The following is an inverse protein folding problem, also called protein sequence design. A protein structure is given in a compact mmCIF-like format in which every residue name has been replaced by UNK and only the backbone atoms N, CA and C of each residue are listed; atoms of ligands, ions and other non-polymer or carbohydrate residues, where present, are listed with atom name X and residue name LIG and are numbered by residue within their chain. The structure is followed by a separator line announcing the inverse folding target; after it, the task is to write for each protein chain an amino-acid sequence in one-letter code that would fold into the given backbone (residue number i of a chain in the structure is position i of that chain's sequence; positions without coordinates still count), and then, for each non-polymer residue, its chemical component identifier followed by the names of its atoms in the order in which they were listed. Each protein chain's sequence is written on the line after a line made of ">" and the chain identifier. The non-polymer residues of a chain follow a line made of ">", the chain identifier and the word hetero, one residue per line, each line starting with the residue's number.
data_IF_855989000531
#
_entry.id   IF_855989000531
#
_cell.length_a   1.000
_cell.length_b   1.000
_cell.length_c   1.000
_cell.angle_alpha   90.00
_cell.angle_beta   90.00
_cell.angle_gamma   90.00
#
_symmetry.space_group_name_H-M   'P 1'
#
loop_
_entity.id
_entity.type
_entity.pdbx_description
1 polymer ?
#
# COMPACT_ATOMS: atom_id res chain seq x y z
N UNK A 1 -34.54 -71.92 48.39
CA UNK A 1 -33.37 -72.37 48.17
C UNK A 1 -32.06 -71.07 47.41
N UNK A 2 -31.77 -70.46 48.64
CA UNK A 2 -30.54 -69.95 48.84
C UNK A 2 -29.71 -70.73 47.63
N UNK A 3 -28.70 -69.38 47.28
CA UNK A 3 -27.36 -68.89 47.44
C UNK A 3 -26.99 -67.88 46.85
N UNK A 4 -26.01 -67.06 47.34
CA UNK A 4 -25.25 -65.59 47.46
C UNK A 4 -23.83 -65.73 47.15
N UNK A 5 -23.59 -65.41 46.33
CA UNK A 5 -21.59 -64.75 46.26
C UNK A 5 -21.72 -64.26 44.52
N UNK A 6 -20.63 -63.10 44.55
CA UNK A 6 -20.27 -62.18 45.19
C UNK A 6 -19.53 -61.40 44.72
N UNK A 7 -19.07 -59.64 44.84
CA UNK A 7 -18.32 -58.99 44.77
C UNK A 7 -17.61 -58.43 43.32
N UNK A 8 -17.93 -57.40 43.04
CA UNK A 8 -17.08 -56.24 42.37
C UNK A 8 -16.27 -56.28 41.54
N UNK A 9 -16.09 -55.61 40.14
CA UNK A 9 -15.01 -54.90 40.23
C UNK A 9 -15.20 -53.75 39.16
N UNK A 10 -14.73 -52.22 39.66
CA UNK A 10 -14.52 -51.16 39.11
C UNK A 10 -13.87 -51.32 37.59
N UNK A 11 -15.11 -50.59 36.91
CA UNK A 11 -14.31 -49.89 35.73
C UNK A 11 -14.71 -48.36 34.97
N UNK A 12 -14.25 -47.47 35.26
CA UNK A 12 -14.53 -46.20 34.76
C UNK A 12 -13.90 -45.78 33.34
N UNK A 13 -14.58 -46.18 32.45
CA UNK A 13 -13.98 -45.73 31.13
C UNK A 13 -14.48 -44.00 30.59
N UNK A 14 -13.80 -43.13 30.98
CA UNK A 14 -14.10 -41.73 30.41
C UNK A 14 -13.74 -41.85 28.92
N UNK A 15 -14.87 -41.25 28.17
CA UNK A 15 -14.63 -41.52 26.65
C UNK A 15 -14.51 -39.46 26.82
N UNK A 16 -13.25 -39.18 26.34
CA UNK A 16 -12.81 -38.04 26.10
C UNK A 16 -12.87 -37.51 24.82
N UNK A 17 -13.94 -36.53 24.45
CA UNK A 17 -14.07 -36.04 23.30
C UNK A 17 -12.95 -35.46 22.58
N UNK A 18 -11.87 -35.62 21.87
CA UNK A 18 -11.14 -34.97 21.11
C UNK A 18 -11.53 -34.19 19.88
N UNK A 19 -11.91 -32.64 20.36
CA UNK A 19 -12.10 -31.75 19.36
C UNK A 19 -10.72 -31.38 18.90
N UNK A 20 -10.12 -31.60 17.43
CA UNK A 20 -8.93 -31.19 17.18
C UNK A 20 -9.49 -30.35 16.45
N UNK A 21 -9.39 -28.67 16.55
CA UNK A 21 -9.51 -27.53 15.98
C UNK A 21 -8.18 -27.75 15.11
N UNK A 22 -8.17 -28.14 14.08
CA UNK A 22 -7.38 -27.69 12.63
C UNK A 22 -7.10 -26.28 12.65
N UNK A 23 -6.16 -25.54 13.42
CA UNK A 23 -5.52 -24.35 12.65
C UNK A 23 -4.84 -24.47 12.04
N UNK A 24 -5.08 -24.07 10.57
CA UNK A 24 -5.13 -23.82 9.51
C UNK A 24 -3.94 -22.88 9.70
N UNK A 25 -2.70 -22.88 9.87
CA UNK A 25 -1.97 -21.89 9.39
C UNK A 25 -1.66 -21.62 8.27
N UNK A 26 -2.36 -20.33 7.87
CA UNK A 26 -2.39 -19.70 6.58
C UNK A 26 -0.71 -20.02 5.84
N UNK A 27 -0.47 -20.76 5.12
CA UNK A 27 0.84 -21.08 4.30
C UNK A 27 1.24 -19.62 3.28
N UNK A 28 2.23 -19.09 3.84
CA UNK A 28 2.23 -17.74 2.82
C UNK A 28 2.23 -18.67 1.42
N UNK A 29 1.99 -17.79 0.70
CA UNK A 29 2.01 -17.63 -1.05
C UNK A 29 3.48 -18.12 -1.09
N UNK A 30 3.04 -18.62 -2.61
CA UNK A 30 4.63 -18.68 -3.35
C UNK A 30 5.26 -17.45 -3.28
N UNK A 31 6.86 -17.29 -3.31
CA UNK A 31 7.82 -16.04 -3.12
C UNK A 31 7.15 -15.31 -4.31
N UNK A 32 7.34 -13.91 -4.59
CA UNK A 32 7.54 -13.01 -5.72
C UNK A 32 8.61 -13.40 -6.85
N UNK A 33 8.04 -12.84 -7.75
CA UNK A 33 9.22 -12.98 -9.31
C UNK A 33 10.00 -11.85 -9.03
N UNK A 34 11.21 -12.11 -9.51
CA UNK A 34 12.05 -10.90 -9.65
C UNK A 34 11.53 -9.54 -10.24
N UNK A 35 10.61 -9.77 -11.17
CA UNK A 35 9.63 -8.76 -11.75
C UNK A 35 8.80 -8.03 -10.98
N UNK A 36 7.94 -8.63 -10.32
CA UNK A 36 6.89 -8.70 -9.10
C UNK A 36 7.41 -7.84 -8.17
N UNK A 37 8.56 -8.01 -7.66
CA UNK A 37 9.32 -7.66 -6.24
C UNK A 37 9.65 -6.52 -6.55
N UNK A 38 10.21 -5.94 -8.06
CA UNK A 38 10.98 -4.81 -8.48
C UNK A 38 9.76 -3.55 -8.86
N UNK A 39 8.80 -4.08 -9.45
CA UNK A 39 7.63 -3.22 -9.47
C UNK A 39 6.64 -2.78 -8.38
N UNK A 40 6.63 -3.91 -7.39
CA UNK A 40 6.01 -3.66 -6.62
C UNK A 40 6.95 -3.15 -5.46
N UNK A 41 8.05 -2.77 -4.89
CA UNK A 41 8.89 -1.98 -4.66
C UNK A 41 8.53 -0.46 -5.04
N UNK A 42 9.06 -0.36 -6.47
CA UNK A 42 8.97 0.67 -7.10
C UNK A 42 7.50 1.88 -7.25
N UNK A 43 6.62 0.77 -7.17
CA UNK A 43 5.19 1.45 -6.77
C UNK A 43 5.16 1.65 -5.20
N UNK A 44 5.51 1.26 -4.31
CA UNK A 44 5.79 1.48 -2.96
C UNK A 44 6.60 3.03 -3.07
N UNK A 45 7.75 3.29 -3.42
CA UNK A 45 8.83 4.38 -3.19
C UNK A 45 8.03 5.54 -3.93
N UNK A 46 6.75 5.20 -5.05
CA UNK A 46 6.24 6.48 -5.47
C UNK A 46 5.26 7.09 -4.46
N UNK A 47 4.32 5.60 -3.83
CA UNK A 47 3.47 6.17 -3.38
C UNK A 47 4.03 7.11 -1.71
N UNK A 48 4.84 6.63 -1.50
CA UNK A 48 5.63 7.25 -0.45
C UNK A 48 5.85 8.57 -0.87
N UNK A 49 6.34 8.74 -1.92
CA UNK A 49 6.89 10.22 -2.75
C UNK A 49 5.74 10.83 -2.38
N UNK A 50 4.49 10.56 -3.14
CA UNK A 50 3.05 11.39 -3.56
C UNK A 50 2.81 11.80 -2.11
N UNK A 51 2.47 11.09 -0.86
CA UNK A 51 2.56 10.87 0.58
C UNK A 51 3.19 11.97 1.12
N UNK A 52 4.47 11.97 0.83
CA UNK A 52 5.46 12.77 1.32
C UNK A 52 5.34 14.04 1.11
N UNK A 53 5.41 14.57 0.12
CA UNK A 53 5.35 15.77 -0.77
C UNK A 53 4.05 16.46 -0.34
N UNK A 54 2.72 15.47 -0.62
CA UNK A 54 1.34 15.74 -0.05
C UNK A 54 1.42 16.47 1.27
N UNK A 55 2.43 16.10 2.10
CA UNK A 55 2.46 16.06 3.65
C UNK A 55 3.34 17.42 3.52
N UNK A 56 4.10 18.17 2.99
CA UNK A 56 4.38 19.70 3.00
C UNK A 56 3.79 20.31 2.45
N UNK A 57 2.56 19.96 1.19
CA UNK A 57 1.88 20.95 1.03
C UNK A 57 0.45 21.38 1.84
N UNK A 58 0.28 19.80 2.74
CA UNK A 58 -1.05 20.36 3.49
C UNK A 58 -0.42 21.43 4.75
N UNK A 59 0.82 21.85 5.09
CA UNK A 59 1.10 22.42 5.76
C UNK A 59 1.98 23.77 4.95
N UNK A 60 2.09 24.08 4.25
CA UNK A 60 2.32 24.77 3.21
C UNK A 60 1.68 25.55 1.90
N UNK A 61 0.54 24.89 1.69
CA UNK A 61 -0.27 25.38 0.31
C UNK A 61 -0.45 26.95 0.89
N UNK A 62 -0.79 27.68 -0.56
CA UNK A 62 -1.43 29.33 0.38
C UNK A 62 -3.12 29.08 -0.01
N UNK A 63 -3.06 28.30 -0.82
CA UNK A 63 -5.08 28.00 -1.38
C UNK A 63 -5.03 27.01 -1.18
N UNK A 64 -6.53 27.51 -0.58
CA UNK A 64 -7.90 26.24 -0.53
C UNK A 64 -7.58 24.86 -1.37
N UNK A 65 -8.02 25.50 -2.52
CA UNK A 65 -8.08 24.44 -3.50
C UNK A 65 -6.50 23.65 -3.48
N UNK A 66 -5.79 24.12 -3.40
CA UNK A 66 -3.92 23.34 -3.47
C UNK A 66 -4.38 22.32 -2.02
N UNK A 67 -4.12 23.10 -0.86
CA UNK A 67 -4.37 22.25 0.50
C UNK A 67 -5.54 21.24 0.30
N UNK A 68 -6.98 21.67 0.06
CA UNK A 68 -7.65 20.37 -0.60
C UNK A 68 -7.47 19.01 -1.30
N UNK A 69 -6.56 19.52 -2.44
CA UNK A 69 -6.31 18.72 -3.43
C UNK A 69 -5.31 17.52 -2.52
N UNK A 70 -3.90 18.41 -1.71
CA UNK A 70 -3.38 17.68 -1.05
C UNK A 70 -3.59 17.06 -0.13
N UNK A 71 -4.50 17.28 0.79
CA UNK A 71 -5.73 16.18 1.58
C UNK A 71 -5.68 15.13 0.57
N UNK A 72 -6.41 15.33 -0.46
CA UNK A 72 -7.00 13.85 -1.46
C UNK A 72 -6.15 13.23 -1.35
N UNK A 73 -4.74 13.61 -1.93
CA UNK A 73 -3.42 12.49 -2.44
C UNK A 73 -2.94 12.35 -1.06
N UNK A 74 -3.27 12.86 -0.03
CA UNK A 74 -2.07 12.04 1.20
C UNK A 74 -3.27 10.75 1.24
N UNK A 75 -4.39 10.89 1.81
CA UNK A 75 -5.63 9.82 1.64
C UNK A 75 -5.66 9.06 0.74
N UNK A 76 -5.29 8.99 -0.71
CA UNK A 76 -5.23 8.20 -1.71
C UNK A 76 -3.49 7.14 -1.45
N UNK A 77 -2.34 8.08 -1.37
CA UNK A 77 -1.66 7.51 -1.05
C UNK A 77 -1.39 6.63 0.18
N UNK A 78 -2.23 6.58 1.28
CA UNK A 78 -2.10 5.42 2.44
C UNK A 78 -2.99 4.76 2.44
N UNK A 79 -3.77 4.91 1.52
CA UNK A 79 -4.72 3.62 0.91
C UNK A 79 -3.99 3.06 0.01
N UNK A 80 -3.72 2.74 -0.65
CA UNK A 80 -2.38 2.44 -1.48
C UNK A 80 -1.23 1.51 -1.27
N UNK A 81 -0.72 2.70 -0.35
CA UNK A 81 0.53 2.39 0.72
C UNK A 81 -0.04 0.69 1.37
N UNK A 82 -1.39 0.93 2.25
CA UNK A 82 -1.91 -0.45 2.80
C UNK A 82 -1.78 -1.63 2.06
N UNK A 83 -2.72 -1.24 0.97
CA UNK A 83 -2.59 -2.24 -0.35
C UNK A 83 -1.47 -2.87 -0.47
N UNK A 84 -0.49 -2.38 -1.08
CA UNK A 84 1.01 -2.93 -1.26
C UNK A 84 1.02 -3.46 -0.31
N UNK A 85 1.58 -2.78 1.04
CA UNK A 85 1.93 -3.98 2.08
C UNK A 85 1.29 -5.04 2.44
N UNK A 86 0.18 -4.97 2.49
CA UNK A 86 -1.05 -6.31 2.05
C UNK A 86 -0.48 -7.41 1.33
N UNK A 87 -0.22 -6.83 0.46
CA UNK A 87 0.21 -7.45 -0.82
C UNK A 87 1.82 -8.13 -0.96
N UNK A 88 2.17 -7.71 -0.23
CA UNK A 88 3.58 -7.94 0.24
C UNK A 88 3.70 -8.83 1.18
N UNK A 89 2.83 -8.65 2.31
CA UNK A 89 3.37 -9.37 3.50
C UNK A 89 2.55 -10.93 2.88
N UNK A 90 1.56 -11.45 2.33
CA UNK A 90 1.15 -12.33 1.67
C UNK A 90 2.38 -13.44 1.16
N UNK A 91 3.49 -12.97 0.62
CA UNK A 91 4.62 -13.39 0.44
C UNK A 91 6.00 -13.35 1.06
N UNK A 92 5.84 -12.99 2.19
CA UNK A 92 7.00 -12.53 3.06
C UNK A 92 7.94 -11.63 2.48
N UNK A 93 7.33 -10.64 1.80
CA UNK A 93 7.94 -9.56 0.95
C UNK A 93 8.44 -8.11 1.77
N UNK A 94 9.30 -7.73 1.56
CA UNK A 94 9.95 -6.51 2.65
C UNK A 94 10.02 -5.44 1.86
N UNK A 95 9.38 -4.36 2.07
CA UNK A 95 8.72 -3.11 0.90
C UNK A 95 9.82 -2.39 1.72
N UNK A 96 10.04 -1.54 0.58
CA UNK A 96 11.18 -0.06 0.72
C UNK A 96 10.86 0.65 2.18
N UNK A 97 11.07 1.31 3.21
CA UNK A 97 10.60 2.13 4.53
C UNK A 97 10.18 3.13 3.77
N UNK A 98 9.31 4.02 4.64
CA UNK A 98 9.38 5.41 4.45
C UNK A 98 10.35 6.35 5.36
N UNK A 99 10.92 5.63 5.91
CA UNK A 99 12.18 6.34 6.45
C UNK A 99 13.40 6.52 5.78
N UNK A 100 14.07 5.37 5.02
CA UNK A 100 14.72 5.09 3.99
C UNK A 100 14.25 6.26 2.61
N UNK A 101 13.08 5.95 2.16
CA UNK A 101 12.65 6.71 1.61
C UNK A 101 12.95 8.31 1.52
N UNK A 102 12.48 8.82 2.66
CA UNK A 102 12.48 10.06 2.74
C UNK A 102 13.60 10.52 3.08
N UNK A 103 14.66 10.00 3.50
CA UNK A 103 16.66 10.35 3.90
C UNK A 103 17.03 10.06 2.06
N UNK A 104 16.13 9.42 1.28
CA UNK A 104 16.80 9.52 -0.15
C UNK A 104 16.36 10.66 -0.98
N UNK A 105 15.42 10.61 -0.62
CA UNK A 105 14.76 12.71 -0.97
C UNK A 105 14.80 13.51 -0.57
N UNK A 106 15.84 13.74 0.82
CA UNK A 106 15.91 14.73 1.47
C UNK A 106 15.76 16.09 0.70
N UNK A 107 16.50 16.43 -0.29
CA UNK A 107 16.93 17.49 -1.02
C UNK A 107 15.88 17.78 -1.80
N UNK A 108 14.92 16.99 -2.40
CA UNK A 108 13.55 17.45 -3.55
C UNK A 108 12.78 17.61 -1.99
N UNK A 109 13.04 17.45 -0.91
CA UNK A 109 11.35 17.39 -0.29
C UNK A 109 11.82 19.38 0.49
N UNK A 110 13.24 19.30 0.32
CA UNK A 110 13.44 20.52 1.60
C UNK A 110 13.16 21.58 0.05
N UNK A 111 13.59 21.24 -1.07
CA UNK A 111 13.56 22.46 -2.41
C UNK A 111 11.92 22.17 -2.64
N UNK A 112 11.09 21.40 -2.11
CA UNK A 112 9.66 21.91 -2.56
C UNK A 112 9.32 22.80 -1.02
N UNK A 113 9.77 22.41 0.31
CA UNK A 113 9.35 22.99 1.58
C UNK A 113 9.89 24.74 1.15
N UNK A 114 10.81 24.82 0.57
CA UNK A 114 11.19 26.06 0.31
C UNK A 114 10.97 27.36 -0.90
N UNK A 115 10.25 26.69 -1.64
CA UNK A 115 9.63 26.96 -2.88
C UNK A 115 9.07 28.48 -2.60
N UNK A 116 9.43 29.39 -3.74
CA UNK A 116 8.52 31.02 -3.31
C UNK A 116 7.24 30.87 -4.04
N UNK A 117 7.04 29.96 -5.14
CA UNK A 117 5.63 30.05 -5.04
C UNK A 117 5.41 28.64 -5.32
N UNK A 118 5.08 28.34 -3.20
CA UNK A 118 5.06 27.01 -3.01
C UNK A 118 3.89 26.20 -4.06
N UNK A 119 2.55 26.64 -4.47
CA UNK A 119 1.46 26.00 -4.94
C UNK A 119 1.38 26.03 -6.46
N UNK A 120 2.57 26.35 -6.89
CA UNK A 120 2.98 25.84 -8.06
C UNK A 120 3.49 24.67 -8.17
N UNK A 121 5.22 25.01 -7.38
CA UNK A 121 6.11 24.14 -7.16
C UNK A 121 5.72 22.68 -7.06
N UNK A 122 5.03 22.62 -6.30
CA UNK A 122 4.00 21.71 -5.62
C UNK A 122 2.80 20.92 -6.58
N UNK A 123 2.23 21.57 -7.14
CA UNK A 123 1.24 21.02 -8.43
C UNK A 123 2.06 20.31 -9.62
N UNK A 124 3.07 21.54 -9.83
CA UNK A 124 4.28 20.90 -10.94
C UNK A 124 4.94 19.03 -10.82
N UNK A 125 5.28 19.04 -9.67
CA UNK A 125 5.88 18.02 -8.92
C UNK A 125 4.88 17.25 -9.08
N UNK A 126 3.46 17.36 -8.69
CA UNK A 126 2.49 16.51 -8.84
C UNK A 126 2.47 16.07 -10.07
N UNK A 127 2.33 16.95 -11.05
CA UNK A 127 2.08 16.59 -12.87
C UNK A 127 3.06 15.75 -13.23
N UNK A 128 4.39 16.00 -12.95
CA UNK A 128 5.50 15.07 -13.48
C UNK A 128 5.22 13.75 -12.78
N UNK A 129 5.09 13.62 -11.19
CA UNK A 129 4.84 12.58 -10.45
C UNK A 129 3.80 11.52 -11.38
N UNK A 130 2.41 12.21 -11.48
CA UNK A 130 1.49 11.56 -11.97
C UNK A 130 2.17 10.77 -13.21
N UNK A 131 2.34 11.79 -14.13
CA UNK A 131 2.68 11.15 -15.71
C UNK A 131 3.86 10.02 -15.72
N UNK A 132 4.71 10.13 -14.84
CA UNK A 132 5.90 9.04 -14.65
C UNK A 132 5.19 7.84 -13.90
N UNK A 133 4.18 7.43 -13.10
CA UNK A 133 3.31 6.59 -12.62
C UNK A 133 2.59 5.66 -13.18
N UNK A 134 1.70 6.69 -14.29
CA UNK A 134 0.65 6.12 -14.87
C UNK A 134 1.57 5.22 -16.19
N UNK A 135 2.28 5.97 -16.78
CA UNK A 135 3.66 4.96 -17.65
C UNK A 135 4.25 4.17 -17.07
N UNK A 136 4.47 4.27 -15.95
CA UNK A 136 5.15 2.75 -14.86
C UNK A 136 4.35 1.97 -14.81
N UNK A 137 3.29 2.33 -14.40
CA UNK A 137 2.08 1.44 -14.11
C UNK A 137 1.21 0.41 -14.97
N UNK A 138 1.45 1.32 -15.76
CA UNK A 138 1.26 0.74 -17.34
C UNK A 138 1.54 -0.08 -17.97
N UNK A 139 3.45 0.24 -17.87
CA UNK A 139 4.03 -1.01 -17.89
C UNK A 139 4.27 -1.98 -16.97
N UNK A 140 3.81 -1.79 -15.73
CA UNK A 140 3.89 -2.91 -14.87
C UNK A 140 2.54 -4.04 -15.10
N UNK A 141 1.35 -3.65 -15.34
CA UNK A 141 0.59 -4.23 -15.36
C UNK A 141 0.46 -5.44 -16.72
N UNK A 142 1.44 -4.91 -17.70
CA UNK A 142 1.77 -5.82 -18.94
C UNK A 142 2.83 -7.28 -18.47
N UNK A 143 3.72 -6.80 -17.04
CA UNK A 143 5.12 -7.28 -17.64
C UNK A 143 4.56 -8.06 -15.63
N UNK A 144 4.21 -7.88 -14.46
CA UNK A 144 3.83 -8.29 -13.31
C UNK A 144 3.82 -9.49 -14.07
N UNK A 145 3.99 -10.82 -12.84
CA UNK A 145 3.41 -12.09 -13.36
C UNK A 145 2.75 -12.69 -12.33
N UNK A 146 2.39 -11.70 -10.93
CA UNK A 146 1.32 -11.95 -9.89
C UNK A 146 -0.29 -10.89 -10.66
N UNK A 147 -1.15 -12.14 -10.95
CA UNK A 147 -2.50 -11.26 -11.17
C UNK A 147 -3.16 -10.90 -10.46
N UNK A 148 -3.14 -10.37 -9.22
CA UNK A 148 -3.34 -9.55 -8.09
C UNK A 148 -2.54 -8.20 -8.26
N UNK A 149 -0.79 -7.91 -8.82
CA UNK A 149 -0.70 -6.78 -8.74
C UNK A 149 -0.79 -6.04 -10.22
N UNK A 150 -1.32 -7.20 -11.57
CA UNK A 150 -1.27 -7.10 -12.35
C UNK A 150 -3.12 -6.18 -12.95
N UNK A 151 -4.19 -6.67 -11.88
CA UNK A 151 -5.06 -5.90 -11.81
C UNK A 151 -4.77 -4.36 -11.17
N UNK A 152 -3.94 -4.21 -10.10
CA UNK A 152 -4.04 -3.52 -9.04
C UNK A 152 -3.34 -2.32 -9.99
N UNK A 153 -2.08 -2.27 -10.96
CA UNK A 153 -1.58 -1.60 -11.44
C UNK A 153 -2.97 -1.19 -12.68
N UNK A 154 -3.43 -2.39 -13.46
CA UNK A 154 -4.99 -1.59 -14.23
C UNK A 154 -5.13 -0.52 -13.41
N UNK A 155 -6.20 -1.09 -12.37
CA UNK A 155 -6.89 0.17 -11.56
C UNK A 155 -6.64 1.52 -11.30
N UNK A 156 -5.29 1.66 -10.89
CA UNK A 156 -4.77 2.75 -9.93
C UNK A 156 -3.94 3.96 -11.31
N UNK A 157 -3.61 3.15 -12.84
CA UNK A 157 -3.25 3.83 -13.50
C UNK A 157 -3.79 4.81 -13.82
N UNK A 158 -6.00 4.23 -13.97
CA UNK A 158 -6.84 4.90 -14.26
C UNK A 158 -6.76 5.95 -13.58
N UNK A 159 -7.33 5.75 -12.25
CA UNK A 159 -7.53 6.82 -11.26
C UNK A 159 -6.66 8.04 -10.85
N UNK A 160 -5.12 7.81 -11.57
CA UNK A 160 -3.94 8.88 -11.37
C UNK A 160 -4.86 9.75 -12.40
N UNK A 161 -5.41 9.50 -13.14
CA UNK A 161 -5.98 10.28 -14.44
C UNK A 161 -6.82 11.29 -13.87
N UNK A 162 -7.16 11.25 -13.27
CA UNK A 162 -8.60 11.57 -12.38
C UNK A 162 -7.00 12.84 -11.96
N UNK A 163 -6.62 12.50 -10.78
CA UNK A 163 -5.79 13.41 -10.36
C UNK A 163 -4.76 14.32 -10.75
N UNK A 164 -4.23 13.90 -12.06
CA UNK A 164 -3.71 14.91 -12.94
C UNK A 164 -4.07 15.72 -13.33
N UNK A 165 -5.09 15.20 -14.11
CA UNK A 165 -6.56 16.19 -14.59
C UNK A 165 -6.53 17.52 -13.82
N UNK A 166 -6.68 17.29 -12.40
CA UNK A 166 -6.80 17.95 -11.54
C UNK A 166 -5.51 18.90 -11.04
N UNK A 167 -4.36 18.28 -10.86
CA UNK A 167 -3.84 19.26 -10.92
C UNK A 167 -3.17 19.86 -11.90
N UNK A 168 -2.69 19.57 -13.00
CA UNK A 168 -3.16 20.64 -14.32
C UNK A 168 -4.34 21.46 -14.16
N UNK A 169 -5.23 21.69 -13.92
CA UNK A 169 -6.76 22.72 -14.01
C UNK A 169 -6.24 23.44 -12.60
N UNK A 170 -5.69 22.88 -11.63
CA UNK A 170 -5.26 24.21 -10.65
C UNK A 170 -3.89 24.56 -11.07
N UNK A 171 -2.68 24.35 -11.69
CA UNK A 171 -1.61 24.61 -11.76
C UNK A 171 -2.37 25.68 -13.05
N UNK A 172 -2.82 25.66 -13.35
CA UNK A 172 -3.56 26.86 -14.81
C UNK A 172 -3.80 27.72 -14.21
N UNK A 173 -4.65 27.61 -12.83
CA UNK A 173 -5.45 28.58 -11.99
C UNK A 173 -4.43 29.62 -11.32
N UNK A 174 -3.11 28.87 -10.59
CA UNK A 174 -2.46 28.96 -10.20
C UNK A 174 -1.23 30.45 -10.58
N UNK A 175 -1.42 30.63 -12.07
CA UNK A 175 -1.31 31.82 -13.00
C UNK A 175 0.61 32.23 -12.46
#
# INVERSE_FOLDING_TARGET
>A
MIRSKAVSRLSVLAMAAAMTVGMSRARAAAPLSTTDQQYLSQATEEVLGEASLSRIADKHAKTEPVKKYAHDMISGAERMEKELHAEADKHNYVLPSKDEWAKANDARLHQLENSPDFDKAYLDEQIKDHQEMIKLWNKAAEKVDLASLKQWFTDKAADLQSQLDRATALRDKAG
#
